data_IF_876149305526
#
_entry.id   IF_876149305526
#
_cell.length_a   1.000
_cell.length_b   1.000
_cell.length_c   1.000
_cell.angle_alpha   90.00
_cell.angle_beta   90.00
_cell.angle_gamma   90.00
#
_symmetry.space_group_name_H-M   'P 1'
#
loop_
_entity.id
_entity.type
_entity.pdbx_description
1 polymer ?
#
# COMPACT_ATOMS: atom_id res chain seq x y z
N UNK A 1 -2.64 -16.88 18.37
CA UNK A 1 -1.92 -15.66 17.08
C UNK A 1 -2.49 -15.58 15.86
N UNK A 2 -2.68 -14.25 15.68
CA UNK A 2 -3.30 -14.22 14.50
C UNK A 2 -2.15 -14.45 13.34
N UNK A 3 -2.35 -15.12 12.56
CA UNK A 3 -1.77 -15.28 11.01
C UNK A 3 -1.79 -14.43 10.16
N UNK A 4 -0.79 -13.27 9.72
CA UNK A 4 -0.58 -12.32 8.39
C UNK A 4 -0.35 -13.25 7.51
N UNK A 5 -1.38 -13.79 6.53
CA UNK A 5 -1.05 -14.15 5.56
C UNK A 5 -0.68 -13.19 4.12
N UNK A 6 0.78 -13.64 4.03
CA UNK A 6 1.22 -12.47 2.92
C UNK A 6 1.12 -12.89 1.62
N UNK A 7 0.23 -12.99 0.53
CA UNK A 7 0.07 -13.79 -0.31
C UNK A 7 0.81 -12.41 -1.72
N UNK A 8 1.07 -11.61 -1.85
CA UNK A 8 2.04 -11.01 -3.66
C UNK A 8 2.45 -9.56 -2.29
N UNK A 9 3.63 -9.37 -3.03
CA UNK A 9 4.34 -7.72 -2.71
C UNK A 9 4.38 -7.44 -4.62
N UNK A 10 4.42 -6.13 -4.47
CA UNK A 10 4.63 -5.29 -5.90
C UNK A 10 5.31 -3.96 -5.82
N UNK A 11 5.59 -3.15 -6.74
CA UNK A 11 6.26 -2.08 -6.66
C UNK A 11 6.45 -1.29 -7.60
N UNK A 12 6.44 0.38 -8.12
CA UNK A 12 7.12 0.93 -8.74
C UNK A 12 7.98 1.78 -8.53
N UNK A 13 9.33 1.84 -8.29
CA UNK A 13 10.09 3.23 -7.97
C UNK A 13 9.48 3.33 -5.98
N UNK A 14 9.06 4.75 -5.76
CA UNK A 14 9.60 4.90 -4.57
C UNK A 14 8.20 4.23 -4.01
N UNK A 15 6.84 3.62 -4.31
CA UNK A 15 5.52 3.09 -4.26
C UNK A 15 5.97 1.39 -4.13
N UNK A 16 5.38 0.96 -2.82
CA UNK A 16 5.48 -0.59 -2.72
C UNK A 16 4.11 -1.08 -2.35
N UNK A 17 3.75 -2.13 -2.65
CA UNK A 17 2.47 -2.20 -2.45
C UNK A 17 2.30 -4.39 -1.63
N UNK A 18 1.43 -4.59 -0.90
CA UNK A 18 1.61 -5.80 -0.33
C UNK A 18 0.00 -6.78 -0.45
N UNK A 19 -0.33 -7.46 -0.43
CA UNK A 19 -1.34 -8.22 -0.18
C UNK A 19 -1.72 -9.34 1.28
N UNK A 20 -2.20 -8.68 2.13
CA UNK A 20 -1.93 -9.45 3.43
C UNK A 20 -3.59 -9.80 4.07
N UNK A 21 -3.45 -10.97 4.16
CA UNK A 21 -4.92 -11.42 4.91
C UNK A 21 -6.15 -10.91 4.05
N UNK A 22 -6.25 -11.23 3.18
CA UNK A 22 -7.27 -10.35 2.10
C UNK A 22 -7.56 -8.86 1.91
N UNK A 23 -6.14 -8.36 2.24
CA UNK A 23 -6.08 -6.55 2.59
C UNK A 23 -4.85 -6.24 1.88
N UNK A 24 -5.03 -4.87 1.06
CA UNK A 24 -3.87 -4.51 0.47
C UNK A 24 -3.34 -3.56 1.18
N UNK A 25 -1.86 -3.58 1.15
CA UNK A 25 -1.25 -2.08 2.21
C UNK A 25 -0.44 -1.77 0.86
N UNK A 26 -0.27 -0.26 0.95
CA UNK A 26 0.94 0.28 0.15
C UNK A 26 1.46 1.07 1.11
N UNK A 27 2.92 1.47 0.59
CA UNK A 27 3.24 2.62 1.27
C UNK A 27 4.38 3.13 0.46
N UNK A 28 4.97 4.08 0.62
CA UNK A 28 6.03 5.00 -0.06
C UNK A 28 5.67 5.98 -0.35
N UNK A 29 6.12 6.86 -1.46
CA UNK A 29 5.63 8.09 -2.27
C UNK A 29 3.65 8.36 -2.46
N UNK A 30 3.53 9.67 -2.02
CA UNK A 30 1.85 9.71 -2.48
C UNK A 30 1.38 11.06 -2.41
N UNK A 31 2.55 11.41 -3.14
CA UNK A 31 2.70 13.47 -3.49
C UNK A 31 1.82 13.37 -4.70
N UNK A 32 1.30 12.13 -5.74
CA UNK A 32 0.15 12.33 -6.60
C UNK A 32 -1.25 11.01 -6.10
N UNK A 33 -0.97 10.74 -5.16
CA UNK A 33 -2.54 9.95 -4.85
C UNK A 33 -2.08 8.46 -5.01
N UNK A 34 -0.62 8.40 -5.46
CA UNK A 34 -0.29 6.57 -5.57
C UNK A 34 -0.66 5.61 -4.96
N UNK A 35 -1.12 6.16 -3.68
CA UNK A 35 -1.75 4.70 -2.32
C UNK A 35 -3.08 4.72 -2.71
N UNK A 36 -3.65 5.27 -3.12
CA UNK A 36 -5.42 5.39 -3.43
C UNK A 36 -6.04 5.39 -2.34
N UNK A 37 -5.67 6.39 -1.70
CA UNK A 37 -6.24 7.33 -0.67
C UNK A 37 -6.52 8.61 -0.47
N UNK A 38 -5.91 9.18 -1.31
CA UNK A 38 -5.97 10.79 -1.99
C UNK A 38 -4.08 11.50 -1.65
N UNK A 39 -4.04 12.71 -1.86
CA UNK A 39 -2.87 12.76 -1.48
C UNK A 39 -2.80 13.29 0.14
N UNK A 40 -1.37 13.60 0.63
CA UNK A 40 -0.96 14.45 1.81
C UNK A 40 -1.98 15.85 1.83
N UNK A 41 -2.71 16.32 2.74
CA UNK A 41 -3.24 17.22 2.84
C UNK A 41 -4.20 17.99 2.35
N UNK A 42 -4.98 16.93 1.19
CA UNK A 42 -6.37 17.17 0.44
C UNK A 42 -7.27 16.63 1.70
N UNK A 43 -8.15 17.53 1.60
CA UNK A 43 -9.37 17.46 2.91
C UNK A 43 -10.26 16.52 2.21
#
# INVERSE_FOLDING_TARGET
MLEIRLRAIGGTGDVSCAIASGKVYCWGMNNMGQLGFGIPGSP
#
